data_IF_945639987101
#
_entry.id   IF_945639987101
#
_cell.length_a   1.000
_cell.length_b   1.000
_cell.length_c   1.000
_cell.angle_alpha   90.00
_cell.angle_beta   90.00
_cell.angle_gamma   90.00
#
_symmetry.space_group_name_H-M   'P 1'
#
loop_
_entity.id
_entity.type
_entity.pdbx_description
1 polymer ?
#
# COMPACT_ATOMS: atom_id res chain seq x y z
N UNK A 1 70.95 75.70 66.34
CA UNK A 1 69.46 76.21 67.04
C UNK A 1 68.11 76.78 66.71
N UNK A 2 66.65 76.42 67.29
CA UNK A 2 65.60 77.46 67.10
C UNK A 2 64.77 76.04 66.26
N UNK A 3 63.82 75.41 66.79
CA UNK A 3 62.40 75.48 67.46
C UNK A 3 61.46 75.53 66.09
N UNK A 4 60.39 74.66 66.06
CA UNK A 4 59.03 74.99 66.46
C UNK A 4 57.91 74.91 65.17
N UNK A 5 56.98 73.71 65.14
CA UNK A 5 55.47 73.62 65.21
C UNK A 5 54.78 74.46 63.58
N UNK A 6 54.14 73.26 63.75
CA UNK A 6 52.52 73.16 63.38
C UNK A 6 52.02 74.07 62.34
N UNK A 7 50.90 73.31 61.29
CA UNK A 7 49.37 73.34 61.58
C UNK A 7 48.86 72.36 60.39
N UNK A 8 47.73 72.04 60.92
CA UNK A 8 47.26 71.42 60.77
C UNK A 8 45.44 71.41 60.00
N UNK A 9 44.80 70.49 59.26
CA UNK A 9 43.39 70.47 58.57
C UNK A 9 43.07 70.75 57.77
N UNK A 10 42.40 70.14 56.34
CA UNK A 10 41.99 69.21 56.71
C UNK A 10 40.72 69.79 54.65
N UNK A 11 40.50 68.50 54.54
CA UNK A 11 39.37 68.31 53.74
C UNK A 11 38.97 67.57 52.60
N UNK A 12 37.45 66.66 52.66
CA UNK A 12 36.70 66.42 51.55
C UNK A 12 37.51 65.39 50.47
N UNK A 13 37.12 64.10 50.92
CA UNK A 13 37.29 63.00 49.89
C UNK A 13 35.79 63.08 49.32
N UNK A 14 35.54 62.96 48.17
CA UNK A 14 34.73 62.85 46.84
C UNK A 14 34.43 61.45 46.04
N UNK A 15 33.61 60.81 45.89
CA UNK A 15 33.52 59.29 45.96
C UNK A 15 33.69 59.10 44.35
N UNK A 16 35.17 58.49 44.37
CA UNK A 16 35.39 57.82 42.89
C UNK A 16 34.64 56.70 42.40
N UNK A 17 33.70 57.18 41.76
CA UNK A 17 32.77 56.13 40.83
C UNK A 17 33.89 55.04 40.16
N UNK A 18 33.63 53.50 41.20
CA UNK A 18 34.06 52.41 40.43
C UNK A 18 33.57 52.55 39.20
N UNK A 19 33.64 52.20 38.57
CA UNK A 19 33.29 51.14 37.39
C UNK A 19 33.20 49.98 37.66
N UNK A 20 32.28 49.44 37.06
CA UNK A 20 32.05 47.88 37.33
C UNK A 20 32.26 47.38 35.64
N UNK A 21 33.46 46.30 36.33
CA UNK A 21 34.09 45.96 35.24
C UNK A 21 33.31 44.82 34.63
N UNK A 22 32.40 45.07 33.57
CA UNK A 22 31.97 44.27 32.30
C UNK A 22 32.66 42.98 32.70
N UNK A 23 32.63 41.91 33.54
CA UNK A 23 33.05 40.71 32.81
C UNK A 23 32.74 40.22 31.28
N UNK A 24 33.83 40.65 30.77
CA UNK A 24 34.35 39.80 29.73
C UNK A 24 34.66 38.50 29.48
N UNK A 25 34.02 37.56 29.48
CA UNK A 25 34.34 36.42 29.41
C UNK A 25 35.83 36.15 28.48
N UNK A 26 36.92 35.46 29.08
CA UNK A 26 38.02 35.77 27.95
C UNK A 26 37.63 35.16 26.41
N UNK A 27 38.74 35.46 25.68
CA UNK A 27 38.39 35.13 24.33
C UNK A 27 37.66 33.55 24.10
N UNK A 28 39.28 32.57 24.97
CA UNK A 28 39.39 31.35 25.17
C UNK A 28 37.90 30.83 25.82
N UNK A 29 37.24 31.31 26.71
CA UNK A 29 36.22 30.82 27.05
C UNK A 29 34.92 30.85 26.01
N UNK A 30 34.85 32.22 25.28
CA UNK A 30 34.31 32.44 24.13
C UNK A 30 34.26 31.23 23.34
N UNK A 31 35.37 31.11 22.89
CA UNK A 31 35.42 29.58 21.74
C UNK A 31 35.72 28.13 22.44
N UNK A 32 35.59 28.52 23.43
CA UNK A 32 35.45 26.85 24.17
C UNK A 32 33.63 26.42 23.64
N UNK A 33 32.81 27.89 24.21
CA UNK A 33 31.88 28.01 24.34
C UNK A 33 30.93 27.33 22.93
N UNK A 34 31.71 28.51 22.00
CA UNK A 34 31.15 28.10 20.53
C UNK A 34 31.09 26.95 20.33
N UNK A 35 32.26 26.13 20.37
CA UNK A 35 32.78 24.61 20.77
C UNK A 35 32.04 23.78 20.70
N UNK A 36 31.73 23.68 22.36
CA UNK A 36 30.96 22.78 23.44
C UNK A 36 29.30 22.99 22.73
N UNK A 37 28.61 24.48 22.32
CA UNK A 37 27.78 24.20 21.53
C UNK A 37 27.60 23.64 20.52
N UNK A 38 28.46 23.85 19.27
CA UNK A 38 28.26 23.71 18.13
C UNK A 38 28.01 21.89 18.08
N UNK A 39 29.27 21.20 18.66
CA UNK A 39 29.64 20.23 19.39
C UNK A 39 28.21 19.21 19.74
N UNK A 40 27.73 19.80 21.14
CA UNK A 40 26.70 19.25 21.55
C UNK A 40 25.48 19.42 20.59
N UNK A 41 25.34 20.41 19.65
CA UNK A 41 24.28 20.28 18.37
C UNK A 41 24.10 19.71 17.73
N UNK A 42 25.75 19.82 17.17
CA UNK A 42 26.28 18.33 16.37
C UNK A 42 25.55 16.38 16.98
N UNK A 43 25.50 16.38 18.04
CA UNK A 43 25.70 15.03 18.64
C UNK A 43 23.82 15.03 18.62
N UNK A 44 23.24 15.97 19.40
CA UNK A 44 21.61 16.03 19.12
C UNK A 44 21.00 16.11 17.93
N UNK A 45 21.96 16.92 16.93
CA UNK A 45 21.42 16.30 15.43
C UNK A 45 21.48 14.87 14.71
N UNK A 46 22.78 14.07 15.35
CA UNK A 46 23.39 12.62 14.84
C UNK A 46 22.10 11.69 15.04
N UNK A 47 22.32 10.65 13.59
CA UNK A 47 21.28 10.03 13.75
C UNK A 47 21.27 8.86 15.05
N UNK A 48 22.20 9.10 15.43
CA UNK A 48 22.82 8.14 17.03
C UNK A 48 21.66 8.61 18.16
N UNK A 49 21.77 10.05 18.12
CA UNK A 49 20.90 10.67 18.91
C UNK A 49 19.02 10.74 18.70
N UNK A 50 18.98 11.10 17.29
CA UNK A 50 17.58 11.18 17.02
C UNK A 50 16.67 9.62 16.46
N UNK A 51 17.55 8.36 16.96
CA UNK A 51 16.95 6.87 16.16
C UNK A 51 16.50 6.99 15.07
N UNK A 52 16.95 7.40 14.24
CA UNK A 52 16.80 7.38 12.55
C UNK A 52 15.92 5.90 12.46
N UNK A 53 14.44 5.66 12.96
CA UNK A 53 13.74 4.68 12.16
C UNK A 53 13.44 5.07 10.97
N UNK A 54 14.39 3.95 10.68
CA UNK A 54 14.15 3.84 8.78
C UNK A 54 12.53 3.48 8.83
N UNK A 55 12.02 4.60 8.44
CA UNK A 55 10.65 4.31 7.98
C UNK A 55 10.30 3.90 7.03
N UNK A 56 10.22 1.80 6.90
CA UNK A 56 10.05 0.89 5.88
C UNK A 56 8.43 0.60 5.47
N UNK A 57 7.86 1.90 4.26
CA UNK A 57 6.70 1.85 3.92
C UNK A 57 6.17 0.48 3.53
N UNK A 58 5.41 -0.73 4.06
CA UNK A 58 5.19 -1.68 3.50
C UNK A 58 4.46 -1.71 2.62
N UNK A 59 4.68 -2.84 1.26
CA UNK A 59 3.86 -2.91 0.30
C UNK A 59 2.38 -3.37 0.43
N UNK A 60 1.41 -2.51 -0.39
CA UNK A 60 0.32 -3.02 -0.10
C UNK A 60 -0.39 -3.95 -0.80
N UNK A 61 -1.04 -4.98 -0.13
CA UNK A 61 -1.68 -6.21 -1.09
C UNK A 61 -2.37 -6.13 -2.42
N UNK A 62 -2.43 -6.23 -3.85
CA UNK A 62 -2.45 -6.15 -4.59
C UNK A 62 -2.21 -5.04 -5.48
N UNK A 63 -1.19 -4.17 -4.83
CA UNK A 63 -0.78 -3.13 -5.54
C UNK A 63 -0.04 -3.66 -6.37
N UNK A 64 0.01 -3.22 -8.44
CA UNK A 64 0.37 -3.39 -9.63
C UNK A 64 1.98 -3.32 -9.59
N UNK A 65 2.88 -3.94 -9.77
CA UNK A 65 4.05 -2.79 -9.94
C UNK A 65 4.93 -3.33 -11.61
N UNK A 66 5.46 -2.29 -12.38
CA UNK A 66 5.83 -2.77 -13.15
C UNK A 66 7.14 -3.51 -13.64
N UNK A 67 7.65 -4.59 -13.85
CA UNK A 67 8.40 -5.51 -14.38
C UNK A 67 8.98 -4.54 -15.46
N UNK A 68 7.92 -4.91 -16.55
CA UNK A 68 8.29 -3.48 -17.87
C UNK A 68 6.68 -2.87 -18.25
N UNK A 69 6.54 -2.35 -19.25
CA UNK A 69 5.22 -1.66 -20.01
C UNK A 69 4.33 -2.92 -20.54
N UNK A 70 4.52 -3.91 -20.38
CA UNK A 70 3.55 -4.81 -20.59
C UNK A 70 3.40 -6.11 -19.88
N UNK A 71 4.35 -5.95 -18.58
CA UNK A 71 4.27 -7.03 -17.52
C UNK A 71 4.72 -6.47 -16.23
N UNK A 72 3.70 -6.60 -15.37
CA UNK A 72 3.40 -5.98 -13.87
C UNK A 72 2.98 -7.29 -12.94
N UNK A 73 3.88 -7.21 -12.14
CA UNK A 73 3.30 -8.08 -10.66
C UNK A 73 2.65 -7.58 -9.90
N UNK A 74 1.77 -8.19 -9.19
CA UNK A 74 1.33 -7.54 -7.85
C UNK A 74 1.54 -8.70 -6.74
N UNK A 75 1.86 -8.56 -5.46
CA UNK A 75 1.92 -9.26 -4.21
C UNK A 75 0.47 -9.46 -4.01
N UNK A 76 0.42 -10.72 -3.52
CA UNK A 76 -1.06 -11.39 -3.23
C UNK A 76 -1.22 -12.14 -1.91
N UNK A 77 0.23 -12.17 -1.45
CA UNK A 77 0.24 -13.04 -0.43
C UNK A 77 1.60 -13.38 0.49
N UNK A 78 1.83 -13.20 2.14
CA UNK A 78 3.04 -13.68 2.73
C UNK A 78 2.31 -13.92 4.05
N UNK A 79 3.36 -14.92 4.18
CA UNK A 79 3.21 -15.80 5.57
C UNK A 79 4.43 -16.26 5.77
N UNK A 80 4.36 -16.34 7.46
CA UNK A 80 5.66 -16.31 7.90
C UNK A 80 5.64 -17.61 9.22
N UNK A 81 6.25 -18.71 9.11
CA UNK A 81 6.74 -19.58 10.14
C UNK A 81 7.53 -19.29 10.83
N UNK A 82 7.95 -18.80 12.50
CA UNK A 82 8.70 -18.62 13.24
C UNK A 82 9.21 -20.06 13.85
N UNK A 83 8.35 -21.28 13.68
CA UNK A 83 9.11 -22.18 14.20
C UNK A 83 10.22 -22.86 13.12
N UNK A 84 9.87 -22.73 11.92
CA UNK A 84 10.64 -23.28 10.78
C UNK A 84 11.43 -22.60 10.18
N UNK A 85 11.10 -20.83 10.18
CA UNK A 85 12.05 -19.98 9.95
C UNK A 85 11.60 -19.84 8.48
N UNK A 86 10.69 -20.20 7.83
CA UNK A 86 10.28 -20.19 6.81
C UNK A 86 9.27 -18.74 6.20
N UNK A 87 9.36 -18.10 5.25
CA UNK A 87 9.06 -17.34 4.90
C UNK A 87 8.53 -17.41 3.38
N UNK A 88 7.24 -17.35 3.12
CA UNK A 88 6.16 -17.68 1.84
C UNK A 88 5.71 -16.42 1.49
N UNK A 89 5.99 -15.88 -0.09
CA UNK A 89 5.32 -14.93 -0.54
C UNK A 89 5.04 -15.16 -2.04
N UNK A 90 3.42 -14.70 -2.47
CA UNK A 90 2.73 -14.81 -3.44
C UNK A 90 2.62 -14.38 -4.59
N UNK A 91 3.51 -13.83 -5.97
CA UNK A 91 3.01 -13.13 -6.91
C UNK A 91 2.36 -13.45 -8.28
N UNK A 92 1.10 -12.59 -8.27
CA UNK A 92 0.46 -12.88 -9.34
C UNK A 92 0.99 -12.37 -10.74
N UNK A 93 1.19 -12.41 -11.88
CA UNK A 93 1.92 -11.98 -12.80
C UNK A 93 0.80 -11.26 -13.95
N UNK A 94 0.92 -10.11 -14.46
CA UNK A 94 -0.39 -9.57 -15.77
C UNK A 94 0.17 -8.95 -16.73
N UNK A 95 0.15 -9.84 -17.99
CA UNK A 95 0.48 -9.30 -19.02
C UNK A 95 -0.68 -8.35 -19.66
N UNK A 96 -0.16 -7.99 -20.93
CA UNK A 96 -1.08 -6.60 -21.89
C UNK A 96 -2.00 -8.18 -22.21
N UNK A 97 -3.04 -7.58 -22.21
CA UNK A 97 -3.99 -9.11 -23.33
C UNK A 97 -3.71 -9.06 -24.83
N UNK A 98 -3.15 -8.22 -25.50
CA UNK A 98 -2.57 -8.30 -26.89
C UNK A 98 -0.89 -9.30 -26.50
N UNK A 99 -0.54 -9.19 -25.76
CA UNK A 99 0.78 -9.87 -25.66
C UNK A 99 0.43 -11.20 -24.98
N UNK A 100 -0.18 -12.32 -25.09
CA UNK A 100 -0.10 -13.44 -23.59
C UNK A 100 1.35 -14.29 -23.99
N UNK A 101 2.00 -14.29 -24.24
CA UNK A 101 3.24 -14.59 -24.73
C UNK A 101 4.28 -14.89 -23.80
N UNK A 102 3.88 -13.15 -23.45
CA UNK A 102 5.28 -12.91 -22.27
C UNK A 102 5.12 -13.40 -20.52
N UNK A 103 4.09 -14.43 -20.74
CA UNK A 103 3.58 -15.24 -18.98
C UNK A 103 4.56 -15.93 -19.13
N UNK A 104 6.00 -16.34 -19.66
CA UNK A 104 6.23 -17.98 -19.18
C UNK A 104 7.89 -17.12 -19.06
N UNK A 105 8.43 -16.15 -18.41
CA UNK A 105 9.43 -15.62 -17.76
C UNK A 105 9.91 -16.60 -16.59
N UNK A 106 11.19 -16.79 -16.96
CA UNK A 106 11.56 -17.58 -15.26
C UNK A 106 12.56 -15.87 -14.47
N UNK A 107 12.33 -16.34 -13.34
CA UNK A 107 12.71 -15.66 -11.96
C UNK A 107 13.32 -16.16 -11.23
N UNK A 108 14.18 -15.03 -10.78
CA UNK A 108 14.96 -15.03 -9.47
C UNK A 108 14.35 -14.09 -8.43
N UNK A 109 14.60 -14.57 -7.28
CA UNK A 109 14.09 -14.11 -6.16
C UNK A 109 14.78 -13.99 -5.09
N UNK A 110 15.02 -12.84 -4.07
CA UNK A 110 16.34 -12.35 -2.77
C UNK A 110 15.39 -11.86 -2.10
N UNK A 111 15.42 -12.07 -0.56
CA UNK A 111 15.25 -11.68 0.34
C UNK A 111 16.54 -10.76 1.07
N UNK A 112 16.41 -9.73 1.71
CA UNK A 112 17.16 -9.02 2.56
C UNK A 112 16.55 -8.69 4.01
N UNK A 113 16.71 -9.09 5.24
CA UNK A 113 16.44 -8.16 6.36
C UNK A 113 17.28 -7.13 6.39
N UNK A 114 16.43 -6.26 6.51
CA UNK A 114 16.47 -4.75 6.17
C UNK A 114 17.39 -4.31 8.05
N UNK A 115 18.39 -3.75 8.06
CA UNK A 115 18.85 -3.70 9.33
C UNK A 115 20.27 -4.13 9.58
N UNK A 116 19.47 -5.43 9.42
CA UNK A 116 20.39 -6.96 10.08
C UNK A 116 21.60 -7.71 9.20
N UNK A 117 21.35 -7.44 7.94
CA UNK A 117 22.31 -8.00 7.23
C UNK A 117 22.54 -7.56 5.81
N UNK A 118 24.04 -7.48 5.29
CA UNK A 118 24.49 -7.43 3.94
C UNK A 118 24.02 -8.89 3.08
N UNK A 119 24.01 -9.78 3.61
CA UNK A 119 23.58 -11.11 2.74
C UNK A 119 22.43 -11.52 2.36
N UNK A 120 22.10 -11.13 0.56
CA UNK A 120 20.72 -11.77 0.36
C UNK A 120 20.62 -13.14 0.53
N UNK A 121 19.26 -13.54 0.84
CA UNK A 121 18.67 -14.83 1.14
C UNK A 121 18.15 -15.39 -0.43
N UNK A 122 18.68 -16.63 -1.16
CA UNK A 122 18.07 -16.81 -1.79
C UNK A 122 16.88 -17.57 -1.78
N UNK A 123 15.59 -17.38 -3.17
CA UNK A 123 14.59 -17.94 -2.86
C UNK A 123 14.31 -19.03 -3.32
N UNK A 124 13.30 -19.80 -3.36
CA UNK A 124 12.92 -20.89 -4.10
C UNK A 124 11.32 -21.00 -4.58
N UNK A 125 11.67 -21.10 -6.03
CA UNK A 125 10.41 -20.32 -6.85
C UNK A 125 10.08 -21.65 -7.11
N UNK A 126 8.67 -21.87 -7.01
CA UNK A 126 7.70 -22.46 -7.55
C UNK A 126 6.90 -21.87 -8.68
N UNK A 127 7.05 -21.78 -9.85
CA UNK A 127 6.37 -21.56 -10.74
C UNK A 127 5.04 -22.19 -10.86
N UNK A 128 3.71 -21.90 -10.23
CA UNK A 128 2.44 -22.88 -10.28
C UNK A 128 1.61 -22.60 -11.86
N UNK A 129 1.53 -21.49 -12.22
CA UNK A 129 1.55 -21.23 -13.60
C UNK A 129 1.97 -19.63 -14.36
N UNK A 130 1.84 -20.23 -15.32
CA UNK A 130 2.20 -19.03 -16.08
C UNK A 130 2.12 -17.25 -15.39
N UNK A 131 0.86 -17.08 -14.57
CA UNK A 131 0.47 -15.86 -14.00
C UNK A 131 0.84 -16.06 -12.46
N UNK A 132 1.08 -17.11 -12.43
CA UNK A 132 1.29 -17.34 -10.07
C UNK A 132 2.50 -18.09 -9.88
N UNK A 133 3.01 -17.14 -9.10
CA UNK A 133 4.25 -17.97 -8.76
C UNK A 133 4.47 -17.54 -7.03
N UNK A 134 4.85 -18.81 -6.33
CA UNK A 134 4.94 -18.90 -4.64
C UNK A 134 6.46 -19.27 -4.85
N UNK A 135 7.30 -17.98 -3.77
CA UNK A 135 8.44 -18.10 -3.43
C UNK A 135 8.56 -18.64 -2.19
N UNK A 136 9.54 -19.07 -1.67
CA UNK A 136 10.15 -19.80 -0.28
C UNK A 136 11.21 -19.21 -0.16
N UNK A 137 11.47 -18.07 1.35
CA UNK A 137 12.71 -18.09 1.67
C UNK A 137 13.30 -18.61 3.10
N UNK A 138 14.36 -19.34 3.31
CA UNK A 138 14.51 -20.54 4.46
C UNK A 138 15.17 -19.37 5.24
N UNK A 139 15.75 -20.18 6.55
CA UNK A 139 16.68 -19.22 7.69
C UNK A 139 16.07 -17.53 7.47
N UNK A 140 14.74 -17.54 7.74
CA UNK A 140 14.24 -16.43 7.90
C UNK A 140 14.58 -15.78 9.32
N UNK A 141 15.30 -14.90 10.49
CA UNK A 141 15.27 -14.88 11.63
C UNK A 141 14.02 -14.67 12.60
N UNK A 142 13.65 -14.99 13.55
CA UNK A 142 12.34 -15.07 14.54
C UNK A 142 11.69 -13.57 15.25
N UNK A 143 13.00 -12.54 14.55
CA UNK A 143 12.81 -11.41 15.52
C UNK A 143 13.23 -10.50 14.60
N UNK A 144 13.24 -10.48 12.75
CA UNK A 144 13.02 -9.69 11.72
C UNK A 144 12.50 -8.50 11.76
N UNK A 145 12.64 -7.05 12.17
CA UNK A 145 11.60 -6.49 11.81
C UNK A 145 11.31 -5.57 10.70
N UNK A 146 11.85 -6.40 10.02
CA UNK A 146 11.65 -5.56 8.15
C UNK A 146 12.09 -6.27 7.23
N UNK A 147 11.36 -7.44 6.33
CA UNK A 147 12.54 -8.00 5.51
C UNK A 147 11.98 -7.18 3.79
N UNK A 148 12.99 -7.24 2.92
CA UNK A 148 12.74 -6.20 1.45
C UNK A 148 13.11 -7.66 0.44
N UNK A 149 12.10 -7.89 -0.67
CA UNK A 149 11.95 -8.85 -1.32
C UNK A 149 12.16 -8.39 -2.85
N UNK A 150 13.34 -8.86 -3.02
CA UNK A 150 13.63 -8.56 -4.57
C UNK A 150 12.68 -9.45 -5.83
N UNK A 151 12.25 -9.34 -6.79
CA UNK A 151 11.74 -10.27 -7.72
C UNK A 151 12.91 -10.02 -9.14
N UNK A 152 13.16 -10.57 -9.92
CA UNK A 152 13.92 -9.95 -11.54
C UNK A 152 13.93 -11.11 -12.17
N UNK A 153 13.51 -10.93 -13.32
CA UNK A 153 13.47 -11.70 -14.47
C UNK A 153 14.87 -12.41 -14.85
N UNK A 154 14.77 -13.55 -14.99
CA UNK A 154 16.33 -14.34 -15.44
C UNK A 154 16.23 -14.74 -16.75
N UNK A 155 15.31 -14.88 -17.30
CA UNK A 155 15.37 -15.42 -18.99
C UNK A 155 13.99 -14.92 -19.17
N UNK A 156 13.89 -14.25 -20.69
CA UNK A 156 13.01 -13.91 -21.53
C UNK A 156 13.19 -13.68 -22.57
N UNK A 157 12.40 -14.27 -23.90
CA UNK A 157 12.60 -15.01 -24.96
C UNK A 157 12.75 -14.11 -26.02
N UNK A 158 13.62 -14.08 -26.87
CA UNK A 158 14.45 -13.03 -27.83
C UNK A 158 13.40 -11.43 -28.21
N UNK A 159 12.21 -12.22 -28.77
CA UNK A 159 11.12 -11.29 -29.30
C UNK A 159 10.58 -10.44 -28.49
N UNK A 160 11.15 -10.50 -27.43
CA UNK A 160 10.96 -9.48 -26.21
C UNK A 160 11.79 -8.58 -26.35
N UNK A 161 13.03 -8.92 -26.35
CA UNK A 161 13.99 -8.37 -25.90
C UNK A 161 14.64 -6.89 -26.67
N UNK A 162 13.54 -6.46 -27.32
CA UNK A 162 14.04 -4.78 -27.66
C UNK A 162 13.93 -3.39 -26.69
N UNK A 163 14.15 -4.57 -25.12
CA UNK A 163 14.41 -3.35 -24.53
C UNK A 163 15.54 -3.42 -23.61
N UNK A 164 16.24 -2.46 -24.32
CA UNK A 164 17.74 -2.25 -23.55
C UNK A 164 18.21 -2.22 -22.00
N UNK A 165 17.04 -1.92 -20.97
CA UNK A 165 17.68 -1.86 -19.60
C UNK A 165 16.68 -3.21 -18.79
N UNK A 166 16.15 -4.07 -19.56
CA UNK A 166 15.35 -4.96 -19.42
C UNK A 166 16.42 -5.56 -18.08
N UNK A 167 17.67 -5.92 -18.22
CA UNK A 167 18.49 -6.68 -16.83
C UNK A 167 18.61 -5.94 -15.84
N UNK A 168 18.28 -4.94 -15.73
CA UNK A 168 18.18 -3.98 -14.47
C UNK A 168 16.92 -3.93 -13.77
N UNK A 169 15.48 -4.50 -14.42
CA UNK A 169 14.16 -4.19 -13.62
C UNK A 169 14.60 -5.23 -13.04
N UNK A 170 13.61 -4.81 -11.48
CA UNK A 170 13.35 -5.55 -10.48
C UNK A 170 11.81 -5.03 -9.91
N UNK A 171 11.42 -5.56 -9.01
CA UNK A 171 10.44 -5.41 -8.26
C UNK A 171 10.95 -5.87 -6.86
N UNK A 172 10.95 -4.81 -6.05
CA UNK A 172 11.20 -4.79 -4.89
C UNK A 172 10.34 -4.37 -3.73
N UNK A 173 9.92 -5.31 -2.82
CA UNK A 173 8.57 -4.96 -2.12
C UNK A 173 9.02 -5.41 -0.71
N UNK A 174 8.79 -4.67 0.04
CA UNK A 174 9.03 -4.15 1.88
C UNK A 174 8.09 -4.92 2.86
N UNK A 175 7.94 -5.49 3.86
CA UNK A 175 7.17 -5.59 4.98
C UNK A 175 7.55 -6.11 6.24
N UNK A 176 6.84 -5.10 6.95
CA UNK A 176 7.26 -5.29 8.64
C UNK A 176 6.32 -6.83 8.88
N UNK A 177 7.19 -7.48 9.92
CA UNK A 177 7.07 -8.43 10.39
C UNK A 177 5.51 -8.71 10.88
N UNK A 178 5.62 -7.35 11.85
CA UNK A 178 4.22 -7.15 12.55
C UNK A 178 2.86 -7.02 11.69
N UNK A 179 3.04 -6.44 9.92
CA UNK A 179 1.89 -6.85 9.14
C UNK A 179 2.13 -8.26 8.41
N UNK A 180 3.21 -8.92 8.98
CA UNK A 180 3.15 -10.35 8.09
C UNK A 180 2.35 -11.41 8.80
N UNK A 181 0.94 -12.53 8.76
CA UNK A 181 0.47 -13.76 9.08
C UNK A 181 1.99 -14.49 9.71
N UNK A 182 1.19 -14.90 11.02
CA UNK A 182 2.06 -16.40 11.48
C UNK A 182 1.63 -17.37 11.43
N UNK A 183 2.17 -18.37 10.35
CA UNK A 183 1.73 -19.52 10.42
C UNK A 183 2.38 -20.51 11.08
N UNK A 184 1.76 -21.74 11.75
CA UNK A 184 3.33 -23.08 12.27
C UNK A 184 3.04 -24.07 11.40
N UNK A 185 2.01 -23.95 10.60
CA UNK A 185 1.97 -24.97 9.57
C UNK A 185 2.44 -24.97 8.48
N UNK A 186 2.77 -23.60 8.21
CA UNK A 186 3.44 -23.55 6.29
C UNK A 186 4.50 -24.43 6.69
N UNK A 187 4.91 -25.15 5.54
CA UNK A 187 5.73 -25.67 4.45
C UNK A 187 5.73 -25.89 3.21
N UNK A 188 6.64 -26.35 2.72
CA UNK A 188 6.43 -26.49 1.21
C UNK A 188 5.48 -27.42 0.51
N UNK A 189 4.74 -27.55 -0.35
CA UNK A 189 3.98 -28.13 -0.65
C UNK A 189 3.86 -28.25 -2.47
N UNK A 190 2.94 -29.16 -2.65
CA UNK A 190 3.01 -29.64 -4.39
C UNK A 190 2.07 -28.27 -4.95
N UNK A 191 3.01 -28.02 -6.44
CA UNK A 191 2.27 -27.20 -7.19
C UNK A 191 1.00 -27.27 -7.33
N UNK A 192 0.26 -28.57 -7.09
CA UNK A 192 -1.03 -28.61 -7.61
C UNK A 192 -1.60 -27.91 -6.11
N UNK A 193 -1.63 -28.08 -5.15
CA UNK A 193 -2.03 -27.34 -3.60
C UNK A 193 -1.87 -26.29 -3.87
N UNK A 194 -0.61 -25.31 -4.52
CA UNK A 194 -0.36 -24.15 -4.69
C UNK A 194 -1.54 -23.94 -6.12
N UNK A 195 -2.00 -24.44 -7.33
CA UNK A 195 -3.27 -24.02 -7.90
C UNK A 195 -4.13 -23.80 -7.40
N UNK A 196 -4.66 -24.53 -6.40
CA UNK A 196 -6.02 -25.08 -5.86
C UNK A 196 -6.07 -23.41 -4.89
N UNK A 197 -5.02 -23.02 -4.21
CA UNK A 197 -5.05 -22.03 -3.38
C UNK A 197 -5.51 -20.77 -4.29
N UNK A 198 -4.58 -20.90 -5.59
CA UNK A 198 -4.42 -19.80 -6.08
C UNK A 198 -6.24 -19.81 -6.84
N UNK A 199 -6.53 -21.17 -7.26
CA UNK A 199 -7.98 -21.03 -8.03
C UNK A 199 -9.16 -20.36 -6.81
N UNK A 200 -8.90 -20.90 -5.78
CA UNK A 200 -10.04 -20.56 -4.84
C UNK A 200 -9.77 -19.17 -4.00
N UNK A 201 -8.41 -18.50 -4.32
CA UNK A 201 -8.96 -17.15 -4.25
C UNK A 201 -9.33 -16.06 -5.35
N UNK A 202 -9.20 -16.68 -6.40
CA UNK A 202 -9.88 -16.22 -7.97
C UNK A 202 -11.73 -16.57 -7.76
N UNK A 203 -11.96 -17.69 -7.47
CA UNK A 203 -13.23 -17.77 -6.93
C UNK A 203 -13.78 -16.99 -5.78
N UNK A 204 -13.17 -16.81 -4.76
CA UNK A 204 -13.48 -15.97 -3.83
C UNK A 204 -13.75 -14.35 -4.31
N UNK A 205 -12.74 -13.89 -4.69
CA UNK A 205 -13.09 -12.44 -5.67
C UNK A 205 -13.95 -12.33 -6.26
N UNK A 206 -14.27 -13.56 -7.22
CA UNK A 206 -15.80 -13.95 -8.20
C UNK A 206 -17.13 -13.66 -7.44
N UNK A 207 -17.31 -14.50 -5.93
CA UNK A 207 -18.39 -14.30 -5.56
C UNK A 207 -18.38 -13.11 -4.46
N UNK A 208 -17.21 -11.80 -4.23
CA UNK A 208 -17.34 -10.96 -3.74
C UNK A 208 -18.34 -9.92 -5.51
N UNK A 209 -17.75 -9.76 -6.27
CA UNK A 209 -18.32 -9.29 -7.49
C UNK A 209 -19.76 -9.82 -7.76
N UNK A 210 -20.26 -10.87 -7.79
CA UNK A 210 -21.51 -11.46 -7.82
C UNK A 210 -22.33 -10.80 -6.83
N UNK A 211 -22.19 -10.46 -5.34
CA UNK A 211 -22.43 -9.93 -4.75
C UNK A 211 -22.78 -8.74 -4.86
N UNK A 212 -22.23 -8.15 -5.19
CA UNK A 212 -22.11 -6.73 -5.89
C UNK A 212 -22.72 -6.18 -6.92
N UNK A 213 -23.23 -7.38 -7.95
CA UNK A 213 -24.03 -7.20 -9.03
C UNK A 213 -25.75 -7.32 -7.96
N UNK A 214 -25.96 -8.47 -7.47
CA UNK A 214 -27.06 -9.07 -6.55
C UNK A 214 -27.40 -8.31 -6.36
N UNK A 215 -26.48 -7.29 -5.09
CA UNK A 215 -27.13 -5.54 -4.70
C UNK A 215 -27.24 -4.68 -5.35
N UNK A 216 -27.42 -4.82 -6.79
CA UNK A 216 -27.04 -3.51 -8.03
C UNK A 216 -28.72 -3.71 -7.91
N UNK A 217 -28.82 -5.21 -8.49
CA UNK A 217 -30.17 -5.35 -9.26
C UNK A 217 -31.41 -5.51 -7.86
N UNK A 218 -30.88 -6.10 -6.78
CA UNK A 218 -32.24 -5.73 -5.87
C UNK A 218 -32.71 -4.24 -5.41
N UNK A 219 -31.72 -3.10 -5.56
CA UNK A 219 -31.66 -1.75 -5.30
C UNK A 219 -31.98 -1.35 -6.53
N UNK A 220 -32.03 -1.66 -7.90
CA UNK A 220 -32.82 -1.02 -8.98
C UNK A 220 -34.08 -1.61 -9.12
N UNK A 221 -34.95 -3.12 -8.49
CA UNK A 221 -35.68 -3.12 -8.26
C UNK A 221 -36.88 -2.70 -7.27
N UNK A 222 -36.03 -2.01 -6.05
CA UNK A 222 -36.86 -1.39 -5.02
C UNK A 222 -37.11 -0.06 -5.33
N UNK A 223 -36.04 0.49 -6.36
CA UNK A 223 -36.78 2.07 -7.00
C UNK A 223 -37.54 1.80 -7.98
N UNK A 224 -37.57 1.01 -8.56
CA UNK A 224 -38.84 0.31 -9.67
C UNK A 224 -40.42 0.20 -9.33
N UNK A 225 -40.11 -0.36 -7.78
CA UNK A 225 -41.39 -0.68 -7.43
C UNK A 225 -41.96 0.54 -6.52
N UNK A 226 -40.68 1.71 -5.95
CA UNK A 226 -41.26 2.76 -5.28
C UNK A 226 -41.92 3.66 -6.65
N UNK A 227 -41.31 3.68 -7.89
CA UNK A 227 -41.91 4.75 -9.05
C UNK A 227 -42.94 3.82 -9.85
N UNK A 228 -43.17 2.76 -9.51
CA UNK A 228 -44.34 2.10 -9.63
C UNK A 228 -45.49 2.61 -8.61
N UNK A 229 -45.36 2.40 -7.42
CA UNK A 229 -46.12 2.85 -6.37
C UNK A 229 -46.52 4.10 -7.19
N UNK A 230 -45.39 5.53 -6.86
CA UNK A 230 -46.06 6.65 -7.00
C UNK A 230 -46.66 6.82 -8.36
N UNK A 231 -46.43 5.99 -9.11
CA UNK A 231 -47.36 6.26 -10.48
C UNK A 231 -48.90 6.04 -10.28
N UNK A 232 -48.75 4.81 -9.74
CA UNK A 232 -49.81 3.94 -9.02
C UNK A 232 -51.28 4.83 -8.08
N UNK A 233 -50.39 5.73 -7.10
CA UNK A 233 -50.90 6.57 -5.88
C UNK A 233 -51.26 7.62 -6.51
N UNK A 234 -50.62 8.25 -7.75
CA UNK A 234 -50.88 9.45 -8.50
C UNK A 234 -52.23 9.26 -9.04
N UNK A 235 -53.08 9.28 -8.66
CA UNK A 235 -54.78 9.82 -9.01
C UNK A 235 -55.16 10.97 -8.66
N UNK A 236 -55.33 11.04 -9.96
CA UNK A 236 -55.62 12.54 -10.05
C UNK A 236 -56.61 12.72 -11.19
N UNK A 237 -58.10 13.81 -10.85
CA UNK A 237 -59.09 13.96 -11.71
C UNK A 237 -58.36 14.96 -12.59
N UNK A 238 -57.84 15.40 -13.40
CA UNK A 238 -56.99 15.77 -14.27
C UNK A 238 -58.31 17.13 -14.52
N UNK A 239 -59.68 16.76 -14.74
CA UNK A 239 -60.69 17.69 -14.79
C UNK A 239 -61.04 18.84 -13.88
N UNK A 240 -60.33 18.74 -13.01
CA UNK A 240 -60.11 20.02 -11.91
C UNK A 240 -59.04 20.40 -11.91
N UNK A 241 -58.08 20.26 -12.77
CA UNK A 241 -56.71 21.08 -12.83
C UNK A 241 -56.39 22.13 -13.82
N UNK A 242 -55.59 23.15 -13.62
CA UNK A 242 -55.32 24.10 -14.46
C UNK A 242 -54.32 23.27 -15.79
N UNK A 243 -54.30 24.20 -17.04
CA UNK A 243 -53.73 23.42 -18.04
C UNK A 243 -51.76 23.41 -17.66
N UNK A 244 -51.60 24.27 -16.86
CA UNK A 244 -50.13 24.05 -15.96
C UNK A 244 -49.91 23.18 -15.05
N UNK A 245 -51.02 22.84 -14.42
CA UNK A 245 -50.51 21.16 -13.48
C UNK A 245 -51.07 20.11 -14.59
N UNK A 246 -51.78 19.99 -15.09
CA UNK A 246 -51.76 18.87 -16.23
C UNK A 246 -50.37 18.84 -16.67
N UNK A 247 -49.96 19.57 -17.46
CA UNK A 247 -48.71 20.01 -17.74
C UNK A 247 -47.38 19.02 -16.98
N UNK A 248 -47.76 19.77 -15.56
CA UNK A 248 -46.29 19.44 -14.90
C UNK A 248 -46.84 18.09 -14.44
N UNK A 249 -47.94 17.30 -13.86
CA UNK A 249 -48.51 15.77 -13.60
C UNK A 249 -48.06 15.57 -14.50
N UNK A 250 -48.24 15.50 -16.19
CA UNK A 250 -47.69 14.88 -17.29
C UNK A 250 -46.33 14.48 -17.63
N UNK A 251 -45.35 15.71 -16.68
CA UNK A 251 -44.18 15.83 -16.95
C UNK A 251 -43.55 14.70 -15.81
N UNK A 252 -44.14 14.75 -14.39
CA UNK A 252 -43.62 13.86 -13.13
C UNK A 252 -43.80 12.57 -13.90
N UNK A 253 -44.85 12.40 -14.21
CA UNK A 253 -45.80 10.78 -14.72
C UNK A 253 -44.08 10.08 -15.62
N UNK A 254 -43.65 11.22 -16.33
CA UNK A 254 -42.95 10.49 -17.75
C UNK A 254 -41.69 10.93 -17.15
N UNK A 255 -41.17 11.79 -16.29
CA UNK A 255 -40.12 11.09 -15.46
C UNK A 255 -39.73 9.95 -14.64
N UNK A 256 -41.16 9.51 -14.16
CA UNK A 256 -41.33 8.39 -13.35
C UNK A 256 -41.28 6.77 -14.39
N UNK A 257 -41.83 7.27 -15.25
CA UNK A 257 -41.41 6.51 -16.44
C UNK A 257 -39.76 6.15 -16.87
N UNK A 258 -39.78 6.88 -17.25
CA UNK A 258 -38.10 7.09 -17.74
C UNK A 258 -36.93 6.40 -16.85
N UNK A 259 -37.27 6.74 -15.77
CA UNK A 259 -36.29 6.28 -14.59
C UNK A 259 -36.78 5.12 -14.13
N UNK A 260 -38.02 4.43 -14.13
CA UNK A 260 -38.40 2.79 -14.93
C UNK A 260 -37.23 2.67 -15.14
N UNK A 261 -37.30 2.69 -16.59
CA UNK A 261 -36.76 2.14 -18.26
C UNK A 261 -35.14 2.33 -17.84
N UNK A 262 -35.01 3.45 -17.42
CA UNK A 262 -33.04 3.45 -16.70
C UNK A 262 -32.76 2.00 -15.79
N UNK A 263 -33.52 1.98 -14.56
CA UNK A 263 -33.22 0.92 -14.17
C UNK A 263 -33.72 -0.30 -14.44
N UNK A 264 -34.65 -0.68 -15.56
CA UNK A 264 -34.45 -1.93 -15.87
C UNK A 264 -33.33 -2.23 -16.88
N UNK A 265 -33.17 -1.11 -17.21
CA UNK A 265 -31.13 -0.88 -17.88
C UNK A 265 -30.27 -1.37 -17.01
N UNK A 266 -30.11 -0.85 -16.32
CA UNK A 266 -29.09 -1.40 -15.32
C UNK A 266 -29.77 -2.80 -14.68
N UNK A 267 -30.71 -3.00 -14.47
CA UNK A 267 -30.53 -4.38 -14.30
C UNK A 267 -30.35 -5.50 -15.37
N UNK A 268 -30.49 -5.09 -16.82
CA UNK A 268 -30.21 -6.08 -17.56
C UNK A 268 -28.21 -6.22 -17.55
N UNK A 269 -27.75 -4.83 -17.42
CA UNK A 269 -26.52 -4.91 -17.96
C UNK A 269 -26.01 -5.69 -16.72
N UNK A 270 -26.73 -5.78 -15.19
CA UNK A 270 -26.06 -6.39 -13.98
C UNK A 270 -25.79 -8.07 -14.28
N UNK A 271 -27.73 -8.22 -14.41
CA UNK A 271 -27.53 -9.48 -14.91
C UNK A 271 -26.61 -10.15 -16.14
N UNK A 272 -26.43 -9.75 -17.18
CA UNK A 272 -25.49 -9.87 -18.48
C UNK A 272 -23.93 -9.74 -17.56
N UNK A 273 -23.86 -9.16 -16.89
CA UNK A 273 -22.87 -9.04 -16.23
C UNK A 273 -22.22 -10.82 -15.22
N UNK A 274 -23.92 -10.95 -13.99
CA UNK A 274 -23.56 -12.09 -13.05
C UNK A 274 -23.71 -13.26 -14.58
N UNK A 275 -24.21 -13.54 -15.02
CA UNK A 275 -23.78 -14.61 -16.20
C UNK A 275 -22.66 -14.91 -16.57
N UNK A 276 -21.45 -13.92 -17.40
CA UNK A 276 -20.20 -14.09 -17.34
C UNK A 276 -19.21 -14.58 -16.09
N UNK A 277 -19.58 -13.82 -14.95
CA UNK A 277 -19.18 -14.00 -13.73
C UNK A 277 -19.27 -15.45 -13.23
N UNK A 278 -20.50 -16.52 -13.38
CA UNK A 278 -21.14 -17.32 -13.00
C UNK A 278 -20.13 -18.55 -13.96
N UNK A 279 -20.04 -18.28 -15.62
CA UNK A 279 -19.45 -19.16 -16.33
C UNK A 279 -18.18 -19.19 -15.99
N UNK A 280 -17.59 -18.36 -15.75
CA UNK A 280 -16.13 -18.00 -15.35
C UNK A 280 -15.69 -19.27 -13.91
N UNK A 281 -17.34 -18.61 -12.86
CA UNK A 281 -16.78 -19.40 -11.60
C UNK A 281 -16.76 -20.87 -11.89
N UNK A 282 -17.88 -21.61 -12.84
CA UNK A 282 -17.56 -22.70 -13.28
C UNK A 282 -16.51 -23.29 -13.69
N UNK A 283 -15.89 -22.26 -14.67
CA UNK A 283 -14.74 -22.60 -15.39
C UNK A 283 -13.55 -23.22 -14.14
N UNK A 284 -13.39 -22.10 -13.23
CA UNK A 284 -12.17 -22.45 -12.34
C UNK A 284 -12.80 -23.71 -11.60
N UNK A 285 -14.09 -23.24 -11.16
CA UNK A 285 -14.63 -25.09 -10.58
C UNK A 285 -14.20 -26.31 -11.28
N UNK A 286 -14.54 -26.22 -12.16
CA UNK A 286 -13.89 -27.47 -13.38
C UNK A 286 -12.42 -27.66 -13.22
N UNK A 287 -11.55 -26.72 -13.00
CA UNK A 287 -10.19 -26.57 -13.07
C UNK A 287 -9.56 -27.00 -12.20
N UNK A 288 -10.31 -26.73 -11.08
CA UNK A 288 -10.12 -27.39 -9.39
C UNK A 288 -10.13 -28.30 -9.39
N UNK A 289 -10.77 -29.28 -10.17
CA UNK A 289 -11.36 -30.26 -10.07
C UNK A 289 -10.61 -31.27 -10.90
N UNK A 290 -9.87 -30.44 -12.00
CA UNK A 290 -8.61 -31.48 -12.79
C UNK A 290 -7.69 -31.91 -11.87
N UNK A 291 -7.38 -31.44 -11.04
CA UNK A 291 -5.64 -31.02 -10.39
C UNK A 291 -5.86 -31.90 -9.51
N UNK A 292 -5.73 -33.12 -9.72
CA UNK A 292 -5.93 -34.59 -8.95
C UNK A 292 -4.77 -34.62 -8.04
#
# INVERSE_FOLDING_TARGET
MRNFFKKEKSDLKQPLKKKTKENQMSAFYKKAFIFFGLGSMLLFLSPLVTGTEYSIDPTPIGKLQPITDKIQVKFVKAVYNPENQLFRIDFEIQTDVNNPTLVNLDYDAYAKIIGNTKKSIPGEIIQVNQKYLVIFFNQIPKDYEAIGITLKPSYIESDIVNDPHMKDRKVFTNFLQKDIPEDSSLMVESTHTYQKDWISAKQENLNDEIQKQEKKIRISRIKIENAKKTLADTKSDTNLMTDDEVREYARGKQSLQNSIAQEEGNIKKAEEALDKLKERMDHYEKEKQLLK
#
